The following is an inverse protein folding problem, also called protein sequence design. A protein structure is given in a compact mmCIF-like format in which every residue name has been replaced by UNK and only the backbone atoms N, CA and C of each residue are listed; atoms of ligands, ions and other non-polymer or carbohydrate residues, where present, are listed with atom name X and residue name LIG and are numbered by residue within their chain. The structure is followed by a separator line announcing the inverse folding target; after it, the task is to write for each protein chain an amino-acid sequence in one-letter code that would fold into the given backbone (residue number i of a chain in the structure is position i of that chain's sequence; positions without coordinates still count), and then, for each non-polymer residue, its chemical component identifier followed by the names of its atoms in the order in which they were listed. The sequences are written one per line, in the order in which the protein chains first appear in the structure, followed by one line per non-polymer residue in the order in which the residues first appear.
data_IF_626927286039
#
_entry.id   IF_626927286039
#
_cell.length_a   1.000
_cell.length_b   1.000
_cell.length_c   1.000
_cell.angle_alpha   90.00
_cell.angle_beta   90.00
_cell.angle_gamma   90.00
#
_symmetry.space_group_name_H-M   'P 1'
#
loop_
_entity.id
_entity.type
_entity.pdbx_description
1 polymer ?
#
# COMPACT_ATOMS: atom_id res chain seq x y z
N UNK A 1 14.34 -2.87 -4.58
CA UNK A 1 13.84 -4.55 -3.61
C UNK A 1 12.66 -3.65 -3.33
N UNK A 2 11.36 -4.31 -3.55
CA UNK A 2 10.01 -4.25 -2.82
C UNK A 2 10.01 -5.17 -1.44
N UNK A 3 9.62 -4.16 -0.61
CA UNK A 3 9.38 -5.21 0.95
C UNK A 3 7.98 -4.73 1.57
N UNK A 4 7.64 -5.91 1.69
CA UNK A 4 5.84 -5.77 2.58
C UNK A 4 5.84 -6.67 3.16
N UNK A 5 5.58 -6.53 5.15
CA UNK A 5 5.38 -7.06 5.92
C UNK A 5 3.85 -7.30 6.25
N UNK A 6 3.52 -8.48 6.37
CA UNK A 6 1.97 -8.79 7.22
C UNK A 6 1.64 -8.20 8.62
N UNK A 7 1.15 -7.74 8.35
CA UNK A 7 0.90 -6.05 9.56
C UNK A 7 -0.48 -6.78 9.82
N UNK A 8 -0.79 -7.18 11.60
CA UNK A 8 -1.77 -7.24 12.45
C UNK A 8 -1.97 -6.09 13.52
N UNK A 9 -3.55 -5.64 13.53
CA UNK A 9 -3.71 -4.96 14.26
C UNK A 9 -5.37 -5.43 14.60
N UNK A 10 -5.89 -4.12 15.52
CA UNK A 10 -7.29 -4.27 16.16
C UNK A 10 -8.09 -3.68 14.24
N UNK A 11 -9.62 -4.30 14.84
CA UNK A 11 -10.42 -3.37 13.74
C UNK A 11 -10.37 -2.35 14.34
N UNK A 12 -11.55 -1.25 13.68
CA UNK A 12 -11.65 0.18 13.75
C UNK A 12 -10.61 0.89 14.30
N UNK A 13 -9.41 0.28 13.99
CA UNK A 13 -7.79 1.04 14.60
C UNK A 13 -7.06 1.43 13.19
N UNK A 14 -6.36 2.01 13.03
CA UNK A 14 -5.05 2.42 12.14
C UNK A 14 -3.90 1.31 12.23
N UNK A 15 -3.65 0.34 11.23
CA UNK A 15 -2.67 -0.71 11.47
C UNK A 15 -1.53 -0.43 10.50
N UNK A 16 -0.38 -0.01 11.23
CA UNK A 16 0.45 0.69 9.87
C UNK A 16 1.06 -0.30 9.35
N UNK A 17 1.04 -0.27 7.98
CA UNK A 17 1.83 -1.03 6.63
C UNK A 17 2.77 -0.41 6.87
N UNK A 18 4.00 -1.83 7.01
CA UNK A 18 5.30 -1.42 6.55
C UNK A 18 5.34 -1.49 5.49
N UNK A 19 5.60 -0.35 4.14
CA UNK A 19 6.03 -0.79 2.63
C UNK A 19 7.22 0.14 2.22
N UNK A 20 8.22 -0.60 2.07
CA UNK A 20 9.13 0.03 1.73
C UNK A 20 9.64 -0.05 0.17
N UNK A 21 9.40 0.56 -0.65
CA UNK A 21 9.78 0.52 -2.30
C UNK A 21 11.68 0.91 -2.64
N UNK A 22 12.13 0.11 -3.08
CA UNK A 22 13.03 0.25 -4.23
C UNK A 22 13.05 -0.54 -5.19
N UNK A 23 13.01 0.48 -6.57
CA UNK A 23 13.11 -0.29 -7.68
C UNK A 23 14.69 -0.48 -8.30
N UNK A 24 15.24 -1.31 -8.78
CA UNK A 24 16.54 -2.03 -9.34
C UNK A 24 17.27 -1.03 -10.42
N UNK A 25 18.28 -0.41 -9.99
CA UNK A 25 18.59 0.80 -11.15
C UNK A 25 19.32 1.52 -10.94
N UNK A 26 18.74 2.03 -9.25
CA UNK A 26 18.44 3.57 -8.79
C UNK A 26 18.19 4.34 -9.46
N UNK A 27 16.98 3.77 -9.96
CA UNK A 27 15.63 5.04 -10.17
C UNK A 27 14.89 5.38 -8.69
N UNK A 28 13.95 6.07 -8.94
CA UNK A 28 13.18 6.57 -7.89
C UNK A 28 11.88 6.30 -8.55
N UNK A 29 11.00 5.64 -7.47
CA UNK A 29 9.65 5.01 -7.36
C UNK A 29 8.68 6.46 -7.76
N UNK A 30 7.99 6.09 -9.05
CA UNK A 30 6.92 7.26 -9.48
C UNK A 30 6.06 6.77 -8.64
N UNK A 31 5.55 6.20 -8.89
CA UNK A 31 3.81 5.31 -8.09
C UNK A 31 3.77 4.28 -7.49
N UNK A 32 2.91 4.06 -6.19
CA UNK A 32 2.53 2.62 -5.71
C UNK A 32 1.22 1.94 -5.82
N UNK A 33 0.60 1.00 -6.54
CA UNK A 33 -0.25 0.73 -6.20
C UNK A 33 -0.47 -0.70 -5.55
N UNK A 34 -2.04 -0.23 -4.91
CA UNK A 34 -1.77 -1.32 -3.48
C UNK A 34 -3.46 -1.73 -4.24
N UNK A 35 -3.10 -2.92 -3.70
CA UNK A 35 -4.55 -3.88 -4.17
C UNK A 35 -5.06 -4.98 -3.44
N UNK A 36 -6.28 -5.55 -3.50
CA UNK A 36 -7.02 -6.09 -2.43
C UNK A 36 -7.37 -5.62 -1.01
N UNK A 37 -7.46 -3.82 -1.58
CA UNK A 37 -8.31 -3.26 0.17
C UNK A 37 -9.53 -3.76 -0.28
N UNK A 38 -10.00 -3.87 0.94
CA UNK A 38 -11.67 -4.34 1.40
C UNK A 38 -12.23 -2.76 1.03
N UNK A 39 -13.22 -3.48 0.52
CA UNK A 39 -14.41 -2.09 0.20
C UNK A 39 -15.08 -1.53 2.09
N UNK A 40 -14.82 -0.28 1.90
CA UNK A 40 -15.15 0.47 3.42
C UNK A 40 -13.72 0.77 3.88
N UNK A 41 -12.30 -0.14 3.72
CA UNK A 41 -10.81 0.04 4.04
C UNK A 41 -10.61 1.50 3.56
N UNK A 42 -9.79 2.12 4.35
CA UNK A 42 -9.26 3.24 4.13
C UNK A 42 -7.97 3.39 4.42
N UNK A 43 -7.09 3.98 3.75
CA UNK A 43 -5.67 4.27 3.53
C UNK A 43 -5.36 5.98 4.39
N UNK A 44 -4.60 6.21 4.91
CA UNK A 44 -3.98 7.46 5.54
C UNK A 44 -3.85 8.34 3.97
N UNK A 45 -2.70 7.65 2.98
CA UNK A 45 -2.45 8.55 2.08
C UNK A 45 -3.09 7.67 0.57
N UNK A 46 -2.76 8.28 -0.01
CA UNK A 46 -2.62 8.33 -1.69
C UNK A 46 -4.63 8.57 -1.81
N UNK A 47 -4.86 7.93 -3.80
CA UNK A 47 -6.31 7.64 -4.16
C UNK A 47 -7.05 6.33 -4.37
N UNK A 48 -7.83 6.34 -3.55
CA UNK A 48 -8.64 5.14 -3.74
C UNK A 48 -9.38 5.14 -4.58
N UNK A 49 -9.08 4.22 -6.02
CA UNK A 49 -9.67 3.85 -7.65
C UNK A 49 -11.15 3.61 -7.63
N UNK A 50 -12.02 2.47 -5.76
CA UNK A 50 -13.05 2.81 -5.84
C UNK A 50 -13.48 0.47 -6.66
N UNK A 51 -12.11 0.54 -6.57
CA UNK A 51 -12.25 -0.98 -7.16
C UNK A 51 -11.33 -2.02 -6.56
N UNK A 52 -11.36 -1.41 -5.03
CA UNK A 52 -10.50 -2.43 -3.78
C UNK A 52 -8.84 -2.03 -4.13
N UNK A 53 -8.73 -1.72 -5.13
CA UNK A 53 -7.13 -0.60 -4.95
C UNK A 53 -6.93 0.90 -4.60
N UNK A 54 -5.75 1.00 -4.40
CA UNK A 54 -5.31 2.59 -4.37
C UNK A 54 -4.24 2.74 -4.85
N UNK A 55 -3.68 3.98 -5.33
CA UNK A 55 -2.77 4.30 -5.83
C UNK A 55 -2.09 5.91 -4.81
N UNK A 56 -0.64 5.49 -4.84
CA UNK A 56 -0.65 6.54 -4.18
C UNK A 56 0.80 6.72 -5.43
N UNK A 57 1.01 8.34 -5.45
CA UNK A 57 1.12 9.17 -6.01
C UNK A 57 3.21 9.15 -5.47
N UNK A 58 3.38 10.48 -6.57
CA UNK A 58 4.95 10.35 -5.90
C UNK A 58 4.95 11.14 -4.94
N UNK A 59 3.89 11.54 -4.62
CA UNK A 59 3.84 12.95 -3.49
C UNK A 59 3.31 12.63 -2.53
N UNK A 60 2.64 11.11 -2.47
CA UNK A 60 2.61 10.47 -1.10
C UNK A 60 3.85 9.22 -0.62
N UNK A 61 4.43 9.30 -1.11
CA UNK A 61 5.47 8.32 -1.22
C UNK A 61 6.47 9.19 0.40
N UNK A 62 6.43 10.00 0.61
CA UNK A 62 6.82 10.62 1.79
C UNK A 62 6.48 10.09 3.04
N UNK A 63 4.67 9.59 2.69
CA UNK A 63 3.79 8.98 4.14
C UNK A 63 3.77 7.86 3.85
N UNK A 64 4.81 6.87 3.11
CA UNK A 64 4.79 5.45 3.35
C UNK A 64 5.29 5.25 4.68
N UNK A 65 6.38 5.63 5.63
CA UNK A 65 6.99 4.91 6.70
C UNK A 65 5.76 5.47 7.94
N UNK A 66 4.40 6.13 7.31
CA UNK A 66 3.48 6.96 8.33
C UNK A 66 2.35 5.91 7.46
N UNK A 67 2.49 5.06 6.82
CA UNK A 67 1.31 4.86 5.92
C UNK A 67 0.23 3.78 6.85
N UNK A 68 -0.86 3.95 7.12
CA UNK A 68 -2.22 2.88 7.85
C UNK A 68 -3.29 2.75 6.98
N UNK A 69 -3.90 1.42 6.82
CA UNK A 69 -5.05 0.90 7.06
C UNK A 69 -6.00 0.90 7.88
N UNK A 70 -7.29 1.50 7.37
CA UNK A 70 -7.97 1.17 8.57
C UNK A 70 -8.88 0.29 8.07
N UNK A 71 -9.27 -1.00 8.61
CA UNK A 71 -10.25 -1.81 8.18
C UNK A 71 -11.82 -1.11 8.67
N UNK A 72 -12.90 -2.23 7.54
CA UNK A 72 -14.11 -1.48 7.82
C UNK A 72 -14.72 -1.97 8.98
N UNK A 73 -15.76 -1.35 9.64
CA UNK A 73 -16.63 -1.54 10.75
C UNK A 73 -16.39 -2.80 11.07
N UNK A 74 -16.80 -3.58 11.90
CA UNK A 74 -16.83 -4.99 12.23
C UNK A 74 -16.19 -5.75 11.34
N UNK A 75 -15.37 -5.85 10.93
CA UNK A 75 -14.08 -6.61 10.16
C UNK A 75 -13.56 -7.62 10.57
N UNK A 76 -13.59 -9.19 10.47
CA UNK A 76 -13.46 -9.99 10.52
C UNK A 76 -12.59 -10.75 9.61
N UNK A 77 -11.51 -11.12 9.41
CA UNK A 77 -10.61 -11.76 8.68
C UNK A 77 -9.34 -11.90 8.48
N UNK A 78 -8.88 -12.42 7.40
CA UNK A 78 -7.31 -11.57 6.49
C UNK A 78 -7.58 -10.87 5.42
N UNK A 79 -6.35 -10.03 5.41
CA UNK A 79 -6.24 -9.20 4.41
C UNK A 79 -5.11 -9.88 3.41
N UNK A 80 -5.19 -10.02 2.18
CA UNK A 80 -4.63 -10.81 1.59
C UNK A 80 -4.11 -9.20 0.46
N UNK A 81 -3.07 -8.24 0.80
CA UNK A 81 -2.41 -7.43 0.08
C UNK A 81 -1.34 -7.49 -0.94
N UNK A 82 -1.66 -6.88 -2.02
CA UNK A 82 -0.68 -6.50 -2.79
C UNK A 82 -0.20 -5.26 -3.03
N UNK A 83 1.03 -4.87 -3.65
CA UNK A 83 1.94 -3.52 -4.00
C UNK A 83 2.88 -3.72 -5.09
N UNK A 84 2.53 -3.01 -5.48
CA UNK A 84 2.95 -2.53 -6.84
C UNK A 84 3.23 -1.67 -7.20
N UNK A 85 5.02 -1.38 -7.33
CA UNK A 85 5.87 -0.25 -7.32
C UNK A 85 6.16 0.33 -8.66
N UNK A 86 6.19 1.11 -9.28
CA UNK A 86 6.61 1.34 -10.89
C UNK A 86 7.45 2.67 -10.69
N UNK A 87 8.52 2.35 -11.26
CA UNK A 87 9.77 3.39 -11.60
C UNK A 87 9.37 4.66 -12.61
N UNK A 88 9.91 5.62 -12.37
CA UNK A 88 10.03 6.48 -13.48
C UNK A 88 10.24 6.21 -15.10
N UNK A 89 11.00 5.16 -15.17
CA UNK A 89 11.90 4.80 -16.43
C UNK A 89 11.08 3.88 -17.14
N UNK A 90 9.91 3.14 -16.02
CA UNK A 90 8.99 2.22 -16.61
C UNK A 90 9.26 0.67 -15.29
N UNK A 91 10.26 0.46 -14.86
CA UNK A 91 10.69 -0.70 -14.26
C UNK A 91 9.45 -0.83 -13.20
N UNK A 92 8.89 -1.98 -12.72
CA UNK A 92 8.18 -2.31 -11.66
C UNK A 92 8.60 -2.78 -10.90
N UNK A 93 8.49 -3.36 -9.35
CA UNK A 93 8.73 -4.32 -8.76
C UNK A 93 7.16 -4.79 -7.85
N UNK A 94 7.17 -5.90 -7.35
CA UNK A 94 5.74 -6.89 -6.72
C UNK A 94 6.19 -7.18 -5.32
N UNK A 95 5.31 -6.59 -4.70
CA UNK A 95 5.17 -7.44 -3.66
C UNK A 95 3.96 -8.03 -2.74
N UNK A 96 3.27 -9.38 -1.96
CA UNK A 96 1.77 -9.30 -1.55
C UNK A 96 2.61 -10.01 -0.47
N UNK A 97 1.58 -9.63 0.68
CA UNK A 97 1.32 -10.12 1.90
C UNK A 97 0.00 -10.41 2.80
#
# INVERSE_FOLDING_TARGET
MLKVAAVSGAEDSAIPLAVSATVPGNEEVASLKISGVPEGATLSAGTDNGDGTWTLSSHDLDALDSLTLTPPADWSGNMALSVTATSTDGGSAMASF
#
